data_IF_373967657377
#
_entry.id   IF_373967657377
#
_cell.length_a   1.000
_cell.length_b   1.000
_cell.length_c   1.000
_cell.angle_alpha   90.00
_cell.angle_beta   90.00
_cell.angle_gamma   90.00
#
_symmetry.space_group_name_H-M   'P 1'
#
loop_
_entity.id
_entity.type
_entity.pdbx_description
1 polymer ?
#
# COMPACT_ATOMS: atom_id res chain seq x y z
N UNK A 1 -33.34 25.93 -39.15
CA UNK A 1 -32.43 26.91 -38.60
C UNK A 1 -31.13 26.20 -38.40
N UNK A 2 -30.20 26.09 -39.01
CA UNK A 2 -28.88 25.36 -39.53
C UNK A 2 -27.81 26.55 -40.00
N UNK A 3 -26.90 27.16 -39.26
CA UNK A 3 -25.80 27.57 -39.40
C UNK A 3 -24.42 27.27 -39.22
N UNK A 4 -23.72 26.51 -40.14
CA UNK A 4 -21.89 26.23 -40.01
C UNK A 4 -21.37 27.56 -40.68
N UNK A 5 -20.23 27.81 -39.95
CA UNK A 5 -19.57 28.77 -40.73
C UNK A 5 -17.83 28.28 -40.31
N UNK A 6 -17.28 28.03 -41.36
CA UNK A 6 -15.92 27.49 -41.77
C UNK A 6 -14.94 28.95 -41.74
N UNK A 7 -13.95 28.30 -40.95
CA UNK A 7 -12.43 29.10 -40.70
C UNK A 7 -12.01 30.09 -41.53
N UNK A 8 -10.83 31.06 -41.79
CA UNK A 8 -9.22 30.51 -41.88
C UNK A 8 -8.05 31.09 -40.81
N UNK A 9 -7.17 30.55 -40.61
CA UNK A 9 -5.96 31.52 -40.20
C UNK A 9 -5.46 32.33 -41.32
N UNK A 10 -4.36 33.04 -39.57
CA UNK A 10 -3.61 33.76 -40.49
C UNK A 10 -2.51 33.87 -39.81
N UNK A 11 -1.12 33.56 -39.73
CA UNK A 11 -0.01 34.10 -39.15
C UNK A 11 0.61 35.15 -39.23
N UNK A 12 1.07 36.14 -38.13
CA UNK A 12 2.11 37.31 -38.89
C UNK A 12 3.09 37.04 -37.86
N UNK A 13 4.58 37.25 -38.56
CA UNK A 13 5.82 37.12 -37.68
C UNK A 13 6.30 38.69 -38.06
N UNK A 14 6.65 39.49 -37.36
CA UNK A 14 7.79 40.27 -37.43
C UNK A 14 8.52 40.37 -36.16
N UNK A 15 9.94 40.32 -36.25
CA UNK A 15 11.09 40.85 -35.15
C UNK A 15 11.33 42.27 -35.47
N UNK A 16 12.27 42.53 -34.24
CA UNK A 16 12.76 44.03 -34.00
C UNK A 16 12.49 44.79 -33.15
N UNK A 17 13.01 45.40 -32.25
CA UNK A 17 14.23 45.04 -31.35
C UNK A 17 14.16 46.14 -30.30
N UNK A 18 15.06 45.96 -29.46
CA UNK A 18 15.79 47.43 -28.56
C UNK A 18 14.47 47.62 -27.28
N UNK A 19 15.48 46.74 -25.85
CA UNK A 19 16.02 47.27 -24.87
C UNK A 19 15.74 48.15 -24.34
N UNK A 20 15.02 48.64 -23.21
CA UNK A 20 15.92 49.18 -21.51
C UNK A 20 15.81 48.75 -20.64
N UNK A 21 16.74 48.78 -19.34
CA UNK A 21 17.05 48.79 -18.09
C UNK A 21 16.33 48.59 -16.93
N UNK A 22 16.63 48.24 -15.53
CA UNK A 22 15.52 48.19 -14.36
C UNK A 22 15.70 49.29 -13.62
N UNK A 23 14.53 49.55 -13.10
CA UNK A 23 14.97 50.55 -11.74
C UNK A 23 15.00 49.57 -10.77
N UNK A 24 14.89 50.56 -9.57
CA UNK A 24 16.39 49.94 -8.64
C UNK A 24 15.82 49.55 -7.12
N UNK A 25 16.98 49.24 -6.26
CA UNK A 25 17.34 48.69 -5.20
C UNK A 25 17.29 49.68 -3.98
N UNK A 26 16.28 49.04 -2.94
CA UNK A 26 16.32 50.36 -2.19
C UNK A 26 16.88 49.89 -0.88
N UNK A 27 18.49 50.06 -0.44
CA UNK A 27 18.67 49.67 1.07
C UNK A 27 17.86 50.95 2.46
N UNK A 28 17.74 50.42 2.98
CA UNK A 28 18.23 51.28 4.73
C UNK A 28 18.27 50.06 5.87
N UNK A 29 19.27 50.25 6.39
CA UNK A 29 20.10 50.36 7.91
C UNK A 29 18.99 49.42 8.70
N UNK A 30 20.19 48.64 9.32
CA UNK A 30 20.56 48.19 10.72
C UNK A 30 19.75 49.38 12.30
N UNK A 31 18.95 47.71 12.69
CA UNK A 31 19.43 48.31 14.49
C UNK A 31 19.44 47.06 14.81
N UNK A 32 20.49 47.54 16.39
CA UNK A 32 20.89 45.89 17.07
C UNK A 32 20.64 46.00 17.95
N UNK A 33 20.13 45.16 18.96
CA UNK A 33 20.28 44.88 20.45
C UNK A 33 20.59 43.18 20.43
N UNK A 34 21.24 42.98 20.99
CA UNK A 34 21.92 42.94 22.56
C UNK A 34 21.09 42.27 23.46
N UNK A 35 21.27 40.77 23.67
CA UNK A 35 21.10 39.91 24.81
C UNK A 35 19.98 39.37 26.01
N UNK A 36 19.59 38.37 26.64
CA UNK A 36 20.91 37.58 26.98
C UNK A 36 20.71 36.35 26.76
N UNK A 37 22.32 35.70 27.14
CA UNK A 37 21.97 33.89 27.62
C UNK A 37 21.71 33.84 28.91
N UNK A 38 21.10 32.78 28.92
CA UNK A 38 20.99 32.29 30.27
C UNK A 38 21.29 30.31 30.22
N UNK A 39 22.74 30.37 30.54
CA UNK A 39 22.67 29.07 31.13
C UNK A 39 23.25 29.04 32.88
N UNK A 40 22.63 28.69 33.31
CA UNK A 40 22.78 27.83 34.53
C UNK A 40 22.30 26.40 35.11
N UNK A 41 23.53 25.27 35.24
CA UNK A 41 22.59 24.11 35.60
C UNK A 41 23.14 24.01 37.31
N UNK A 42 22.18 23.39 38.00
CA UNK A 42 22.48 22.78 39.24
C UNK A 42 20.80 21.70 39.58
N UNK A 43 20.88 20.57 39.57
CA UNK A 43 21.33 19.64 40.22
C UNK A 43 20.95 19.72 41.95
N UNK A 44 19.59 19.29 42.55
CA UNK A 44 20.05 18.04 43.37
C UNK A 44 18.81 17.36 44.19
N UNK A 45 18.42 16.23 44.05
CA UNK A 45 17.79 15.41 45.26
C UNK A 45 16.20 15.39 45.84
N UNK A 46 15.48 14.71 45.46
CA UNK A 46 15.35 13.10 45.74
C UNK A 46 14.39 13.55 47.15
N UNK A 47 13.03 12.90 47.26
CA UNK A 47 12.15 12.51 48.31
C UNK A 47 11.18 10.85 47.61
N UNK A 48 11.07 10.36 47.87
CA UNK A 48 9.51 9.30 47.23
C UNK A 48 9.75 8.84 49.01
N UNK A 49 8.34 8.75 49.60
CA UNK A 49 7.71 7.58 50.00
C UNK A 49 6.64 6.78 48.88
N UNK A 50 6.86 5.35 48.65
CA UNK A 50 6.30 4.43 49.31
C UNK A 50 5.28 4.26 49.88
N UNK A 51 4.31 3.86 49.34
CA UNK A 51 2.98 2.66 49.82
C UNK A 51 2.79 1.49 49.40
N UNK A 52 3.36 0.49 50.09
CA UNK A 52 3.32 -0.70 50.15
C UNK A 52 2.03 -1.49 50.76
N UNK A 53 1.39 -1.59 49.83
CA UNK A 53 -0.36 -2.22 50.28
C UNK A 53 -0.40 -3.78 49.69
N UNK A 54 -0.19 -4.60 50.95
CA UNK A 54 -0.49 -6.21 51.40
C UNK A 54 -2.25 -6.49 51.17
N UNK A 55 -2.02 -7.08 49.98
CA UNK A 55 -3.37 -8.14 50.25
C UNK A 55 -2.59 -9.37 50.35
N UNK A 56 -3.81 -10.08 51.22
CA UNK A 56 -3.70 -11.03 51.95
C UNK A 56 -4.21 -12.25 50.88
N UNK A 57 -3.56 -13.58 50.39
CA UNK A 57 -4.36 -14.79 49.72
C UNK A 57 -5.11 -14.92 51.05
N UNK A 58 -6.34 -15.27 50.80
CA UNK A 58 -7.39 -16.74 51.45
C UNK A 58 -7.72 -17.67 50.51
N UNK A 59 -7.69 -18.47 50.81
CA UNK A 59 -7.91 -19.96 50.13
C UNK A 59 -9.24 -20.10 50.36
N UNK A 60 -10.52 -20.78 49.62
CA UNK A 60 -11.83 -21.35 50.23
C UNK A 60 -11.63 -21.87 49.16
N UNK A 61 -11.85 -23.82 49.66
CA UNK A 61 -12.07 -24.64 48.45
C UNK A 61 -13.58 -25.35 49.44
N UNK A 62 -14.72 -25.51 47.92
CA UNK A 62 -15.60 -26.44 48.40
C UNK A 62 -16.20 -26.59 46.85
N UNK A 63 -16.08 -27.90 47.29
CA UNK A 63 -16.47 -28.73 46.16
C UNK A 63 -17.74 -28.90 46.36
N UNK A 64 -18.75 -29.45 45.60
CA UNK A 64 -19.92 -30.41 45.19
C UNK A 64 -21.15 -29.88 44.00
N UNK A 65 -20.97 -30.51 42.99
CA UNK A 65 -22.09 -31.77 42.52
C UNK A 65 -23.19 -31.05 42.11
N UNK A 66 -23.85 -31.81 40.73
CA UNK A 66 -24.65 -32.24 40.07
C UNK A 66 -26.48 -31.56 40.69
N UNK A 67 -26.84 -30.92 39.32
CA UNK A 67 -27.64 -31.63 38.97
C UNK A 67 -29.14 -30.99 37.59
N UNK A 68 -29.28 -31.71 36.57
CA UNK A 68 -30.07 -31.07 35.36
C UNK A 68 -31.32 -30.27 35.47
N UNK A 69 -31.78 -29.23 34.33
CA UNK A 69 -33.19 -29.47 34.40
C UNK A 69 -33.11 -29.02 32.73
N UNK A 70 -33.88 -28.82 31.51
CA UNK A 70 -34.21 -28.17 30.25
C UNK A 70 -34.80 -27.15 30.78
N UNK A 71 -34.81 -26.33 29.93
CA UNK A 71 -36.02 -25.33 29.24
C UNK A 71 -35.44 -24.95 28.07
N UNK A 72 -36.48 -24.80 27.04
CA UNK A 72 -36.71 -24.41 25.88
C UNK A 72 -36.71 -23.15 25.69
N UNK A 73 -36.37 -21.88 24.74
CA UNK A 73 -36.56 -20.55 24.51
C UNK A 73 -36.00 -20.18 22.99
N UNK A 74 -36.53 -20.23 22.09
CA UNK A 74 -36.13 -20.13 20.83
C UNK A 74 -35.95 -18.09 20.90
N UNK A 75 -34.79 -17.86 20.18
CA UNK A 75 -33.83 -16.95 20.50
C UNK A 75 -32.88 -16.39 18.96
N UNK A 76 -32.91 -16.57 17.32
CA UNK A 76 -32.77 -16.08 16.48
C UNK A 76 -31.82 -14.61 16.31
N UNK A 77 -30.69 -14.87 16.76
CA UNK A 77 -29.15 -13.79 16.24
C UNK A 77 -27.97 -14.36 15.55
N UNK A 78 -27.58 -13.93 14.22
CA UNK A 78 -26.82 -14.39 13.52
C UNK A 78 -25.36 -13.95 13.92
N UNK A 79 -24.27 -15.03 13.86
CA UNK A 79 -22.90 -14.59 13.12
C UNK A 79 -21.61 -14.68 13.80
N UNK A 80 -22.03 -15.71 14.92
CA UNK A 80 -20.35 -15.78 15.12
C UNK A 80 -19.75 -16.87 14.24
N UNK A 81 -18.97 -16.19 13.77
CA UNK A 81 -17.90 -17.06 12.53
C UNK A 81 -17.08 -18.00 13.38
N UNK A 82 -17.29 -18.82 13.21
CA UNK A 82 -16.73 -20.35 13.70
C UNK A 82 -15.57 -19.98 12.76
N UNK A 83 -14.72 -20.35 13.33
CA UNK A 83 -12.69 -20.10 12.43
C UNK A 83 -13.20 -21.68 11.44
N UNK A 84 -13.42 -21.26 10.31
CA UNK A 84 -13.50 -22.75 9.62
C UNK A 84 -12.02 -23.43 9.96
N UNK A 85 -11.56 -24.72 10.22
CA UNK A 85 -10.99 -25.71 10.89
C UNK A 85 -10.63 -25.86 8.98
N UNK A 86 -9.14 -25.05 8.63
CA UNK A 86 -8.69 -25.18 7.45
C UNK A 86 -7.74 -26.48 7.49
N UNK A 87 -8.85 -27.72 7.60
CA UNK A 87 -7.85 -28.83 7.61
C UNK A 87 -7.04 -29.49 6.36
N UNK A 88 -5.39 -29.03 6.01
CA UNK A 88 -4.84 -30.06 5.05
C UNK A 88 -5.11 -30.42 4.21
N UNK A 89 -5.09 -29.07 3.19
CA UNK A 89 -4.36 -29.84 2.07
C UNK A 89 -3.17 -29.76 1.80
N UNK A 90 -2.31 -31.06 2.36
CA UNK A 90 -0.77 -30.95 2.01
C UNK A 90 -0.69 -31.08 0.54
N UNK A 91 -0.44 -30.38 0.36
CA UNK A 91 0.11 -30.02 -1.69
C UNK A 91 1.17 -30.54 -0.75
N UNK A 92 2.02 -31.85 -1.13
CA UNK A 92 2.85 -32.49 -1.11
C UNK A 92 3.41 -32.17 -2.56
N UNK A 93 4.61 -31.06 -2.42
CA UNK A 93 5.20 -30.47 -3.31
C UNK A 93 6.54 -30.70 -3.07
N UNK A 94 7.55 -32.04 -3.55
CA UNK A 94 8.77 -31.73 -2.90
C UNK A 94 9.95 -31.21 -4.45
N UNK A 95 9.23 -30.20 -4.93
CA UNK A 95 9.35 -29.53 -6.10
C UNK A 95 9.34 -27.84 -5.23
N UNK A 96 10.80 -27.45 -5.36
CA UNK A 96 10.21 -25.61 -4.97
C UNK A 96 9.69 -25.27 -6.10
N UNK A 97 8.84 -24.48 -6.08
CA UNK A 97 8.31 -23.64 -7.54
C UNK A 97 9.37 -22.17 -7.38
N UNK A 98 10.04 -22.00 -8.55
CA UNK A 98 10.31 -20.80 -8.37
C UNK A 98 9.59 -19.77 -9.16
N UNK A 99 9.70 -18.03 -8.32
CA UNK A 99 8.94 -17.26 -9.08
C UNK A 99 9.79 -16.02 -9.86
N UNK A 100 9.47 -15.63 -11.29
CA UNK A 100 10.26 -14.58 -11.81
C UNK A 100 9.72 -13.73 -12.27
N UNK A 101 10.23 -12.10 -12.42
CA UNK A 101 8.98 -10.82 -13.03
C UNK A 101 10.22 -10.69 -13.81
N UNK A 102 9.81 -10.58 -15.36
CA UNK A 102 10.60 -10.27 -16.30
C UNK A 102 9.92 -9.03 -16.54
N UNK A 103 10.92 -8.01 -17.33
CA UNK A 103 10.35 -6.92 -18.07
C UNK A 103 10.39 -6.98 -19.56
N UNK A 104 8.79 -6.45 -19.81
CA UNK A 104 8.98 -6.93 -21.32
C UNK A 104 8.08 -5.78 -22.18
N UNK A 105 8.98 -4.11 -21.21
CA UNK A 105 8.34 -3.25 -22.38
C UNK A 105 7.71 -2.57 -22.65
N UNK A 106 7.29 -1.82 -22.86
CA UNK A 106 5.84 -0.69 -22.75
C UNK A 106 4.97 -1.05 -23.91
N UNK A 107 4.97 -2.68 -24.73
CA UNK A 107 4.19 -2.71 -26.02
C UNK A 107 4.41 -2.76 -27.49
N UNK A 108 5.71 -2.07 -27.36
CA UNK A 108 6.43 -1.82 -28.69
C UNK A 108 7.42 -2.71 -28.88
N UNK A 109 6.89 -3.74 -29.88
CA UNK A 109 7.56 -5.22 -30.02
C UNK A 109 9.19 -4.93 -30.16
N UNK A 110 9.82 -6.33 -29.61
CA UNK A 110 10.64 -6.68 -29.27
C UNK A 110 11.65 -6.14 -27.91
N UNK A 111 11.32 -7.02 -26.90
CA UNK A 111 11.85 -7.05 -25.69
C UNK A 111 12.50 -8.52 -25.39
N UNK A 112 13.76 -8.72 -25.37
CA UNK A 112 14.66 -9.32 -25.30
C UNK A 112 14.57 -9.72 -23.40
N UNK A 113 14.78 -11.64 -23.18
CA UNK A 113 14.46 -11.42 -21.72
C UNK A 113 15.14 -11.11 -20.41
N UNK A 114 16.60 -10.22 -20.68
CA UNK A 114 17.12 -9.54 -19.89
C UNK A 114 16.90 -8.18 -20.24
N UNK A 115 16.39 -7.40 -20.81
CA UNK A 115 16.33 -5.94 -20.71
C UNK A 115 15.73 -5.30 -19.65
N UNK A 116 16.72 -4.33 -18.62
CA UNK A 116 16.01 -3.31 -17.93
C UNK A 116 15.33 -2.38 -18.79
N UNK A 117 14.20 -1.53 -17.84
CA UNK A 117 13.66 -0.34 -18.04
C UNK A 117 14.81 0.95 -18.47
N UNK A 118 14.29 1.66 -19.00
CA UNK A 118 15.63 2.80 -19.05
C UNK A 118 15.33 3.81 -18.26
N UNK A 119 16.49 4.77 -17.50
CA UNK A 119 15.76 5.86 -17.09
C UNK A 119 15.06 6.77 -17.19
N UNK A 120 15.09 6.89 -18.53
CA UNK A 120 14.19 7.77 -19.02
C UNK A 120 11.97 6.84 -19.49
N UNK A 121 12.52 5.77 -19.02
CA UNK A 121 11.14 5.02 -18.88
C UNK A 121 10.12 5.25 -18.28
N UNK A 122 8.77 5.78 -18.83
CA UNK A 122 7.63 6.20 -17.95
C UNK A 122 6.95 5.13 -17.32
N UNK A 123 7.02 4.00 -18.25
CA UNK A 123 5.68 2.75 -18.02
C UNK A 123 6.74 1.60 -18.14
N UNK A 124 6.74 1.09 -16.98
CA UNK A 124 7.90 -0.22 -17.03
C UNK A 124 6.87 -1.70 -16.93
N UNK A 125 6.18 -2.14 -17.81
CA UNK A 125 5.74 -3.36 -17.66
C UNK A 125 6.24 -4.83 -17.27
N UNK A 126 5.73 -5.29 -16.39
CA UNK A 126 6.05 -6.71 -16.27
C UNK A 126 5.31 -8.11 -16.14
N UNK A 127 5.87 -8.93 -16.69
CA UNK A 127 5.40 -10.26 -16.73
C UNK A 127 5.49 -11.51 -15.72
N UNK A 128 4.72 -12.51 -14.80
CA UNK A 128 5.40 -12.98 -14.08
C UNK A 128 5.54 -14.61 -14.45
N UNK A 129 6.36 -15.30 -14.29
CA UNK A 129 6.61 -16.29 -14.71
C UNK A 129 7.24 -17.56 -13.48
N UNK A 130 6.92 -19.00 -13.56
CA UNK A 130 7.37 -19.78 -12.73
C UNK A 130 8.04 -21.21 -13.30
N UNK A 131 8.79 -21.37 -12.27
CA UNK A 131 9.53 -22.77 -12.78
C UNK A 131 9.64 -23.92 -11.63
N UNK A 132 9.50 -25.03 -12.36
CA UNK A 132 9.19 -26.07 -11.38
C UNK A 132 10.92 -26.55 -11.03
N UNK A 133 10.88 -27.39 -9.94
CA UNK A 133 12.58 -27.96 -10.11
C UNK A 133 12.63 -28.90 -11.06
N UNK A 134 11.81 -29.41 -11.72
CA UNK A 134 11.84 -30.42 -12.66
C UNK A 134 11.94 -30.38 -13.91
N UNK A 135 11.63 -28.68 -14.28
CA UNK A 135 11.78 -28.00 -15.48
C UNK A 135 12.62 -26.92 -15.67
N UNK A 136 13.47 -26.76 -16.97
CA UNK A 136 14.33 -25.97 -17.20
C UNK A 136 13.74 -24.70 -17.48
N UNK A 137 12.36 -24.88 -18.23
CA UNK A 137 11.33 -24.15 -18.91
C UNK A 137 10.76 -23.07 -17.70
N UNK A 138 11.02 -22.11 -18.49
CA UNK A 138 9.96 -20.53 -17.29
C UNK A 138 8.43 -20.56 -18.25
N UNK A 139 7.16 -20.85 -17.55
CA UNK A 139 5.89 -21.27 -17.80
C UNK A 139 5.42 -19.52 -17.74
N UNK A 140 4.14 -19.27 -18.10
CA UNK A 140 3.78 -17.94 -17.26
C UNK A 140 2.67 -18.12 -16.16
N UNK A 141 2.95 -17.41 -15.67
CA UNK A 141 2.63 -17.90 -14.25
C UNK A 141 1.08 -17.09 -14.35
N UNK A 142 0.05 -17.91 -13.91
CA UNK A 142 -1.78 -17.20 -14.01
C UNK A 142 -1.57 -15.82 -12.86
N UNK A 143 -2.60 -15.41 -13.52
CA UNK A 143 -3.19 -13.91 -11.91
C UNK A 143 -3.91 -15.02 -10.85
N UNK A 144 -4.86 -16.27 -11.22
CA UNK A 144 -5.04 -16.91 -9.93
C UNK A 144 -3.63 -17.52 -9.36
N UNK A 145 -2.52 -18.34 -10.08
CA UNK A 145 -1.49 -18.96 -8.99
C UNK A 145 -0.80 -17.64 -9.07
N UNK A 146 -0.43 -16.31 -9.57
CA UNK A 146 0.06 -15.54 -8.97
C UNK A 146 -0.86 -14.96 -7.32
N UNK A 147 -2.18 -14.78 -7.18
CA UNK A 147 -3.07 -14.58 -6.16
C UNK A 147 -2.49 -15.32 -5.12
N UNK A 148 -2.92 -16.80 -5.18
CA UNK A 148 -2.45 -18.04 -4.67
C UNK A 148 -1.25 -18.15 -3.91
N UNK A 149 -0.20 -17.90 -4.65
CA UNK A 149 1.26 -17.99 -4.73
C UNK A 149 1.87 -16.93 -3.18
N UNK A 150 1.28 -15.73 -3.26
CA UNK A 150 1.31 -14.56 -2.63
C UNK A 150 0.59 -14.41 -1.42
N UNK A 151 -0.50 -15.09 -1.06
CA UNK A 151 -1.76 -14.97 -0.26
C UNK A 151 -1.45 -15.81 0.96
N UNK A 152 -0.32 -17.20 1.04
CA UNK A 152 0.22 -18.30 1.83
C UNK A 152 0.40 -17.47 2.95
N UNK A 153 0.24 -18.41 4.14
CA UNK A 153 1.45 -18.28 5.24
C UNK A 153 2.43 -19.20 5.67
N UNK A 154 3.45 -19.26 4.63
CA UNK A 154 4.59 -20.39 4.41
C UNK A 154 5.87 -19.41 3.85
N UNK A 155 7.21 -20.31 4.29
CA UNK A 155 7.62 -19.63 3.64
C UNK A 155 8.35 -19.43 2.35
N UNK A 156 7.85 -20.45 1.46
CA UNK A 156 7.73 -20.45 0.04
C UNK A 156 7.23 -18.92 -0.22
N UNK A 157 5.68 -19.06 -0.12
CA UNK A 157 5.01 -17.53 0.05
C UNK A 157 5.86 -16.12 0.07
N UNK A 158 6.42 -16.38 1.41
CA UNK A 158 6.70 -15.31 1.85
C UNK A 158 8.12 -15.17 0.93
N UNK A 159 9.06 -15.86 0.49
CA UNK A 159 10.27 -15.68 -0.50
C UNK A 159 9.69 -15.30 -1.92
N UNK A 160 8.31 -15.90 -2.33
CA UNK A 160 7.70 -15.13 -3.80
C UNK A 160 7.29 -13.30 -3.61
N UNK A 161 6.40 -13.35 -2.31
CA UNK A 161 6.36 -12.00 -1.89
C UNK A 161 7.68 -11.01 -1.56
N UNK A 162 9.03 -11.72 -1.03
CA UNK A 162 10.36 -10.59 -1.16
C UNK A 162 10.78 -10.34 -2.60
N UNK A 163 10.70 -12.00 -3.53
CA UNK A 163 11.40 -11.28 -4.41
C UNK A 163 10.40 -10.23 -5.38
N UNK A 164 9.17 -10.46 -5.58
CA UNK A 164 8.15 -9.01 -5.82
C UNK A 164 8.51 -7.66 -5.20
N UNK A 165 8.23 -7.63 -4.09
CA UNK A 165 8.73 -6.76 -2.90
C UNK A 165 10.17 -6.04 -3.53
N UNK A 166 11.52 -6.72 -3.88
CA UNK A 166 12.29 -6.17 -4.51
C UNK A 166 12.42 -5.56 -5.71
N UNK A 167 11.17 -6.31 -6.85
CA UNK A 167 11.56 -5.46 -7.57
C UNK A 167 10.55 -4.47 -7.52
N UNK A 168 9.80 -4.03 -6.97
CA UNK A 168 9.13 -2.83 -6.85
C UNK A 168 9.80 -1.74 -6.45
N UNK A 169 10.74 -2.13 -5.19
CA UNK A 169 11.76 -1.25 -4.67
C UNK A 169 12.71 -0.78 -5.50
N UNK A 170 13.39 -1.38 -6.42
CA UNK A 170 14.65 -1.56 -7.36
C UNK A 170 14.37 -1.32 -8.50
N UNK A 171 13.40 -2.04 -9.12
CA UNK A 171 13.69 -2.09 -10.88
C UNK A 171 13.08 -0.54 -11.80
N UNK A 172 12.64 0.43 -10.88
CA UNK A 172 12.37 1.28 -11.03
C UNK A 172 12.88 2.46 -10.31
N UNK A 173 14.51 2.77 -10.01
CA UNK A 173 14.93 3.60 -9.38
C UNK A 173 14.34 5.11 -9.82
N UNK A 174 14.65 5.52 -10.94
CA UNK A 174 14.33 6.95 -11.03
C UNK A 174 13.10 7.62 -11.25
N UNK A 175 12.25 6.70 -10.96
CA UNK A 175 10.31 7.07 -10.29
C UNK A 175 10.57 7.11 -9.10
N UNK A 176 10.56 8.34 -8.16
CA UNK A 176 10.35 8.52 -7.35
C UNK A 176 8.94 7.88 -6.50
N UNK A 177 7.89 8.16 -7.28
CA UNK A 177 6.58 7.61 -6.86
C UNK A 177 6.02 7.13 -8.28
N UNK A 178 5.04 6.20 -8.63
CA UNK A 178 4.47 5.38 -9.65
C UNK A 178 2.78 4.46 -8.70
N UNK A 179 2.39 4.58 -9.86
CA UNK A 179 0.92 3.65 -9.91
C UNK A 179 1.35 2.05 -10.28
N UNK A 180 0.90 1.49 -9.43
CA UNK A 180 0.89 0.19 -9.91
C UNK A 180 -0.24 -0.72 -10.36
N UNK A 181 -0.59 -0.67 -11.74
CA UNK A 181 -1.89 -1.64 -12.63
C UNK A 181 -1.80 -2.44 -13.05
N UNK A 182 -2.64 -3.62 -12.64
CA UNK A 182 -2.54 -4.91 -13.50
C UNK A 182 -3.69 -5.08 -14.10
N UNK A 183 -3.84 -5.83 -15.33
CA UNK A 183 -5.49 -6.25 -15.61
C UNK A 183 -6.40 -6.75 -15.08
N UNK A 184 -7.91 -6.46 -15.78
CA UNK A 184 -8.63 -6.98 -15.61
C UNK A 184 -8.93 -8.28 -14.89
N UNK A 185 -9.81 -9.04 -14.38
CA UNK A 185 -9.51 -10.76 -14.44
C UNK A 185 -10.72 -10.68 -13.34
N UNK A 186 -11.40 -12.09 -13.70
CA UNK A 186 -12.62 -12.25 -13.04
C UNK A 186 -11.98 -14.15 -12.40
N UNK A 187 -13.17 -14.68 -12.02
CA UNK A 187 -12.75 -15.91 -11.60
C UNK A 187 -12.71 -17.15 -13.24
N UNK A 188 -13.10 -16.60 -13.90
CA UNK A 188 -12.83 -17.46 -15.08
C UNK A 188 -11.98 -16.92 -16.12
N UNK A 189 -11.33 -15.77 -15.97
CA UNK A 189 -10.44 -15.42 -16.72
C UNK A 189 -8.71 -15.82 -15.98
N UNK A 190 -8.95 -15.43 -14.61
CA UNK A 190 -7.67 -15.15 -13.72
C UNK A 190 -7.02 -16.71 -13.89
N UNK A 191 -7.26 -17.59 -14.13
CA UNK A 191 -6.71 -19.08 -14.48
C UNK A 191 -5.83 -19.60 -16.26
N UNK A 192 -6.56 -18.38 -17.18
CA UNK A 192 -5.64 -18.13 -18.56
C UNK A 192 -4.90 -17.18 -18.51
N UNK A 193 -5.08 -15.71 -18.23
CA UNK A 193 -4.43 -14.96 -18.02
C UNK A 193 -3.11 -14.78 -16.96
N UNK A 194 -1.97 -14.91 -17.89
CA UNK A 194 -0.56 -14.52 -17.26
C UNK A 194 -0.71 -13.11 -16.27
N UNK A 195 -0.23 -13.14 -15.35
CA UNK A 195 0.20 -12.16 -14.53
C UNK A 195 1.17 -11.23 -15.09
N UNK A 196 0.39 -9.80 -15.04
CA UNK A 196 1.14 -9.11 -15.82
C UNK A 196 0.53 -7.54 -14.55
N UNK A 197 1.90 -6.76 -14.94
CA UNK A 197 1.88 -5.49 -13.98
C UNK A 197 2.09 -4.41 -14.52
N UNK A 198 2.16 -3.56 -14.66
CA UNK A 198 2.83 -1.90 -15.16
C UNK A 198 2.99 -1.25 -13.78
N UNK A 199 4.45 -0.63 -13.83
CA UNK A 199 5.15 0.66 -12.94
C UNK A 199 4.78 1.66 -13.85
N UNK A 200 3.88 2.86 -13.29
CA UNK A 200 4.09 4.02 -14.17
C UNK A 200 4.13 5.05 -13.67
N UNK A 201 5.18 5.76 -13.54
CA UNK A 201 6.11 6.67 -13.11
C UNK A 201 4.73 8.31 -12.79
N UNK A 202 4.91 8.61 -11.40
CA UNK A 202 3.96 9.54 -11.04
C UNK A 202 4.40 10.79 -10.37
N UNK A 203 4.53 11.82 -10.94
CA UNK A 203 5.65 12.77 -10.07
C UNK A 203 4.79 13.64 -9.65
N UNK A 204 3.46 13.69 -10.04
CA UNK A 204 2.34 14.32 -8.87
C UNK A 204 1.96 13.73 -7.97
N UNK A 205 2.03 12.20 -7.73
CA UNK A 205 1.59 11.34 -6.57
C UNK A 205 2.81 11.88 -5.52
N UNK A 206 3.91 11.37 -6.17
CA UNK A 206 5.11 12.26 -5.09
C UNK A 206 5.12 13.76 -5.05
N UNK A 207 5.12 14.97 -5.47
CA UNK A 207 4.47 15.94 -5.06
C UNK A 207 3.43 16.35 -3.75
N UNK A 208 2.33 15.07 -4.28
CA UNK A 208 1.12 15.70 -3.49
C UNK A 208 0.97 15.35 -2.07
N UNK A 209 2.16 13.81 -1.88
CA UNK A 209 1.59 12.99 -1.08
C UNK A 209 2.73 13.13 -0.04
N UNK A 210 4.01 12.67 -0.71
CA UNK A 210 5.40 12.41 -0.11
C UNK A 210 5.64 13.88 1.29
N UNK A 211 5.14 14.70 0.58
CA UNK A 211 5.11 16.37 1.94
C UNK A 211 3.99 16.19 2.61
N UNK A 212 2.92 15.80 2.46
CA UNK A 212 1.57 15.89 3.16
C UNK A 212 0.86 14.33 3.48
N UNK A 213 1.38 13.58 4.20
CA UNK A 213 1.33 12.35 4.07
C UNK A 213 -0.63 12.34 4.86
N UNK A 214 -1.68 12.36 4.48
CA UNK A 214 -2.58 12.07 4.98
C UNK A 214 -3.57 10.35 5.95
N UNK A 215 -2.70 10.70 7.36
CA UNK A 215 -2.89 9.39 8.26
C UNK A 215 -4.51 9.41 8.90
N UNK A 216 -5.01 10.96 8.54
CA UNK A 216 -6.69 11.56 9.50
C UNK A 216 -7.75 10.54 8.56
N UNK A 217 -7.42 10.66 7.03
CA UNK A 217 -8.60 10.22 6.45
C UNK A 217 -9.12 9.08 6.42
N UNK A 218 -8.28 8.17 6.45
CA UNK A 218 -8.46 6.58 6.76
C UNK A 218 -8.74 5.59 7.78
N UNK A 219 -8.82 7.19 9.10
CA UNK A 219 -8.16 6.62 10.38
C UNK A 219 -9.30 5.54 11.49
N UNK A 220 -10.34 6.04 11.09
CA UNK A 220 -11.26 4.86 11.50
C UNK A 220 -11.37 3.45 10.60
N UNK A 221 -10.86 3.39 9.19
CA UNK A 221 -11.00 1.96 9.24
C UNK A 221 -9.69 1.04 9.38
N UNK A 222 -8.48 2.11 9.42
CA UNK A 222 -7.12 1.65 10.24
C UNK A 222 -7.01 0.91 11.73
N UNK A 223 -8.19 0.64 11.92
CA UNK A 223 -8.54 0.33 13.51
C UNK A 223 -8.82 -1.04 13.59
N UNK A 224 -8.69 -1.59 12.04
CA UNK A 224 -9.05 -3.42 12.54
C UNK A 224 -8.33 -4.18 13.36
N UNK A 225 -9.10 -5.32 13.28
CA UNK A 225 -8.06 -6.53 14.60
C UNK A 225 -7.70 -7.63 13.23
N UNK A 226 -6.62 -8.02 13.51
CA UNK A 226 -5.56 -7.50 15.03
C UNK A 226 -4.65 -6.22 15.50
N UNK A 227 -4.71 -5.83 16.21
CA UNK A 227 -4.52 -4.92 16.51
C UNK A 227 -2.45 -4.26 15.70
N UNK A 228 -2.33 -5.81 15.31
CA UNK A 228 -0.90 -5.49 14.80
C UNK A 228 -1.51 -5.99 13.30
N UNK A 229 -2.12 -6.32 13.14
CA UNK A 229 -2.17 -6.34 11.52
C UNK A 229 -1.35 -5.36 10.68
N UNK A 230 -0.78 -6.16 9.65
CA UNK A 230 -0.11 -5.40 8.81
C UNK A 230 -0.89 -3.96 7.59
N UNK A 231 -1.87 -3.72 7.78
CA UNK A 231 -2.93 -2.77 7.32
C UNK A 231 -4.49 -3.68 7.36
N UNK A 232 -5.23 -2.38 6.87
CA UNK A 232 -6.57 -2.93 6.70
C UNK A 232 -7.66 -3.28 5.27
N UNK A 233 -8.37 -3.74 5.25
CA UNK A 233 -8.92 -4.12 4.24
C UNK A 233 -10.54 -3.80 4.34
N UNK A 234 -11.08 -2.45 3.40
CA UNK A 234 -12.21 -1.81 4.04
C UNK A 234 -13.21 -1.47 2.59
N UNK A 235 -14.22 -1.39 2.46
CA UNK A 235 -15.16 -0.52 0.92
C UNK A 235 -14.43 0.78 1.07
N UNK A 236 -14.72 1.16 0.16
CA UNK A 236 -14.69 2.83 -0.07
C UNK A 236 -16.07 3.33 -0.24
N UNK A 237 -15.66 4.73 0.05
CA UNK A 237 -17.07 5.43 0.42
C UNK A 237 -18.65 5.02 -0.60
N UNK A 238 -17.94 4.63 -1.54
CA UNK A 238 -19.28 5.20 -2.62
C UNK A 238 -19.48 3.05 -2.78
N UNK A 239 -18.95 2.15 -2.02
CA UNK A 239 -19.18 1.06 -1.76
C UNK A 239 -19.05 -0.10 -2.97
N UNK A 240 -17.99 0.28 -3.96
CA UNK A 240 -17.90 -0.01 -5.17
C UNK A 240 -16.77 -0.38 -5.41
N UNK A 241 -15.85 -0.18 -4.59
CA UNK A 241 -14.31 -0.85 -4.74
C UNK A 241 -14.13 -1.31 -3.19
N UNK A 242 -13.33 -2.37 -3.08
CA UNK A 242 -12.58 -3.21 -1.79
C UNK A 242 -11.01 -1.98 -1.94
N UNK A 243 -10.77 -1.44 -1.03
CA UNK A 243 -9.61 -0.23 -0.38
C UNK A 243 -8.78 -1.58 0.45
N UNK A 244 -7.28 -1.79 0.41
CA UNK A 244 -6.23 -2.31 1.45
C UNK A 244 -5.25 -1.20 1.57
N UNK A 245 -5.36 -0.91 2.62
CA UNK A 245 -4.31 0.44 2.96
C UNK A 245 -3.59 -0.17 4.48
N UNK A 246 -1.44 0.15 4.11
CA UNK A 246 -1.34 -0.25 5.09
C UNK A 246 -1.33 0.52 6.37
N UNK A 247 -1.31 -0.44 7.93
CA UNK A 247 -1.75 0.33 9.15
C UNK A 247 -0.61 1.30 9.89
N UNK A 248 -0.13 2.26 10.15
CA UNK A 248 0.98 2.57 10.82
C UNK A 248 1.32 2.21 11.66
N UNK A 249 3.25 1.84 11.53
CA UNK A 249 3.48 1.51 13.07
C UNK A 249 3.61 2.16 14.10
N UNK A 250 3.61 1.70 15.36
CA UNK A 250 3.79 2.88 16.68
C UNK A 250 2.31 3.39 16.64
N UNK A 251 0.76 3.15 15.72
CA UNK A 251 -0.29 3.19 15.79
C UNK A 251 -0.58 4.32 15.66
N UNK A 252 -1.83 4.80 15.61
CA UNK A 252 -2.37 6.14 15.32
C UNK A 252 -2.25 7.29 16.33
N UNK A 253 -0.94 8.27 16.17
CA UNK A 253 -1.50 9.19 16.28
C UNK A 253 -2.67 9.97 16.96
N UNK A 254 -2.87 9.84 18.20
CA UNK A 254 -4.26 10.64 18.84
C UNK A 254 -3.57 12.34 18.10
N UNK A 255 -4.56 13.06 17.73
CA UNK A 255 -4.79 14.42 17.42
C UNK A 255 -4.27 15.08 19.01
N UNK A 256 -2.90 15.41 18.80
CA UNK A 256 -2.95 16.10 20.57
C UNK A 256 -2.88 17.54 20.04
N UNK A 257 -3.66 18.64 21.00
CA UNK A 257 -3.32 19.67 20.88
C UNK A 257 -2.29 20.02 21.39
N UNK A 258 -1.49 21.25 20.59
CA UNK A 258 0.00 21.56 20.16
C UNK A 258 0.73 21.88 21.70
N UNK A 259 -0.02 21.37 22.69
CA UNK A 259 0.85 21.48 24.03
C UNK A 259 1.64 20.64 24.49
N UNK A 260 1.59 19.12 23.90
CA UNK A 260 2.34 18.07 24.85
C UNK A 260 3.09 17.77 23.84
N UNK A 261 4.33 17.54 24.34
CA UNK A 261 6.22 16.59 23.05
C UNK A 261 5.63 15.60 23.53
N UNK A 262 5.52 15.16 22.17
CA UNK A 262 5.42 13.73 21.72
C UNK A 262 6.36 12.18 22.38
N UNK A 263 5.15 11.75 22.95
CA UNK A 263 6.15 10.25 23.46
C UNK A 263 5.37 9.36 23.23
N UNK A 264 5.74 9.04 21.80
CA UNK A 264 4.87 8.18 20.86
C UNK A 264 5.97 7.96 19.82
N UNK A 265 7.07 6.76 20.13
CA UNK A 265 8.16 6.68 19.16
C UNK A 265 7.71 5.54 18.23
N UNK A 266 7.09 6.11 17.28
CA UNK A 266 7.21 5.41 15.71
C UNK A 266 8.74 5.88 15.37
N UNK A 267 9.19 5.14 15.01
CA UNK A 267 10.76 5.23 14.47
C UNK A 267 10.63 5.07 12.52
N UNK A 268 9.34 4.84 12.41
CA UNK A 268 9.07 5.00 10.68
C UNK A 268 8.23 6.38 10.57
N UNK A 269 8.51 6.85 9.93
CA UNK A 269 7.55 8.53 9.56
C UNK A 269 6.50 8.44 8.28
N UNK A 270 5.91 9.00 8.38
CA UNK A 270 4.05 8.61 8.09
C UNK A 270 4.59 9.09 6.43
N UNK A 271 5.22 9.59 6.08
CA UNK A 271 5.72 9.70 4.75
C UNK A 271 6.30 8.47 3.90
N UNK A 272 6.58 7.61 4.64
CA UNK A 272 6.57 6.05 4.11
C UNK A 272 5.05 5.70 3.82
N UNK A 273 4.09 5.94 4.42
CA UNK A 273 2.61 5.09 3.75
C UNK A 273 1.87 5.99 3.10
N UNK A 274 2.98 7.22 2.37
CA UNK A 274 2.04 8.21 1.09
C UNK A 274 1.81 7.36 0.13
N UNK A 275 2.75 6.53 -0.57
CA UNK A 275 2.66 5.55 -1.83
C UNK A 275 3.26 4.51 -1.66
N UNK A 276 3.30 3.78 -2.98
CA UNK A 276 3.39 2.52 -2.88
C UNK A 276 5.38 2.16 -3.25
N UNK A 277 6.10 3.26 -3.64
CA UNK A 277 6.86 3.33 -3.78
C UNK A 277 8.06 3.73 -2.53
N UNK A 278 7.40 4.75 -1.92
CA UNK A 278 7.96 5.01 -0.86
C UNK A 278 7.88 3.86 0.57
N UNK A 279 6.76 2.92 0.35
CA UNK A 279 6.22 1.82 1.39
C UNK A 279 7.37 0.52 1.14
N UNK A 280 7.66 0.43 -0.30
CA UNK A 280 8.24 -0.79 -0.52
C UNK A 280 9.70 -0.22 -0.28
N UNK A 281 10.36 0.80 -0.36
CA UNK A 281 11.10 1.09 0.06
C UNK A 281 11.53 1.53 1.77
N UNK A 282 11.05 1.73 2.18
CA UNK A 282 10.92 2.50 3.35
C UNK A 282 10.66 2.00 4.73
N UNK A 283 9.25 0.78 4.58
CA UNK A 283 8.74 0.52 5.54
C UNK A 283 9.16 -1.27 6.25
N UNK A 284 8.78 -1.70 7.13
CA UNK A 284 9.56 -2.56 7.78
C UNK A 284 9.53 -4.28 6.88
N UNK A 285 10.75 -4.64 5.96
CA UNK A 285 10.47 -5.22 5.36
C UNK A 285 9.20 -6.58 5.64
N UNK A 286 8.83 -7.19 7.13
CA UNK A 286 8.14 -7.57 7.46
C UNK A 286 6.42 -7.46 7.16
N UNK A 287 6.19 -6.13 7.88
CA UNK A 287 4.77 -5.15 7.23
C UNK A 287 4.63 -5.33 6.00
N UNK A 288 5.74 -5.00 5.19
CA UNK A 288 5.62 -5.00 3.30
C UNK A 288 5.19 -6.51 2.74
N UNK A 289 5.97 -7.49 3.38
CA UNK A 289 5.23 -9.06 2.93
C UNK A 289 3.86 -9.13 3.73
N UNK A 290 3.66 -8.90 4.96
CA UNK A 290 2.19 -9.23 5.35
C UNK A 290 1.29 -8.25 4.65
N UNK A 291 1.89 -7.16 4.23
CA UNK A 291 0.77 -6.33 3.25
C UNK A 291 0.10 -6.86 2.00
N UNK A 292 1.69 -7.42 1.21
CA UNK A 292 0.73 -8.14 -0.02
C UNK A 292 0.22 -9.49 0.09
N UNK A 293 0.59 -10.28 1.71
CA UNK A 293 -0.04 -11.21 1.57
C UNK A 293 -1.76 -11.06 2.11
N UNK A 294 -1.99 -9.99 2.73
CA UNK A 294 -3.32 -9.12 2.78
C UNK A 294 -3.97 -9.09 1.50
N UNK A 295 -3.02 -8.10 0.63
CA UNK A 295 -3.65 -7.87 -0.80
C UNK A 295 -4.22 -8.63 -1.86
N UNK A 296 -2.90 -10.36 -1.94
CA UNK A 296 -3.46 -11.37 -2.22
C UNK A 296 -4.81 -12.06 -2.07
N UNK A 297 -4.88 -12.01 -1.12
CA UNK A 297 -6.17 -12.99 -0.10
C UNK A 297 -7.48 -11.97 -0.21
N UNK A 298 -7.19 -10.40 -0.31
CA UNK A 298 -8.65 -9.82 -0.42
C UNK A 298 -8.82 -9.94 -1.91
N UNK A 299 -7.77 -9.95 -2.73
CA UNK A 299 -7.66 -10.46 -4.53
C UNK A 299 -8.34 -11.76 -4.80
N UNK A 300 -7.79 -12.46 -4.27
CA UNK A 300 -8.33 -13.90 -4.09
C UNK A 300 -10.19 -13.85 -4.15
N UNK A 301 -9.93 -13.08 -3.15
CA UNK A 301 -11.98 -13.62 -2.48
C UNK A 301 -12.34 -12.65 -3.66
N UNK A 302 -12.23 -11.48 -4.02
CA UNK A 302 -12.73 -10.51 -4.76
C UNK A 302 -12.83 -10.90 -6.12
N UNK A 303 -12.13 -12.10 -7.35
CA UNK A 303 -11.71 -12.72 -8.19
C UNK A 303 -12.97 -13.80 -8.02
N UNK A 304 -13.13 -14.13 -7.20
CA UNK A 304 -14.35 -15.03 -7.16
C UNK A 304 -15.33 -14.54 -7.26
N UNK A 305 -15.65 -13.14 -6.84
CA UNK A 305 -17.21 -13.06 -6.63
C UNK A 305 -17.65 -11.97 -7.92
N UNK A 306 -16.75 -11.03 -8.54
CA UNK A 306 -16.95 -10.66 -9.92
C UNK A 306 -15.36 -10.38 -10.34
N UNK A 307 -15.78 -9.50 -11.61
CA UNK A 307 -14.28 -8.82 -11.98
C UNK A 307 -13.62 -7.92 -11.06
N UNK A 308 -12.40 -7.62 -11.45
CA UNK A 308 -12.04 -6.71 -10.50
C UNK A 308 -10.62 -6.12 -11.41
N UNK A 309 -10.06 -5.10 -10.77
CA UNK A 309 -9.11 -4.74 -11.18
C UNK A 309 -8.04 -3.97 -10.15
N UNK A 310 -6.80 -4.49 -10.08
CA UNK A 310 -6.14 -3.91 -8.85
C UNK A 310 -5.18 -2.75 -9.41
N UNK A 311 -5.16 -1.84 -8.29
CA UNK A 311 -4.20 -0.72 -8.99
C UNK A 311 -3.79 -0.09 -7.85
N UNK A 312 -2.77 0.88 -7.46
CA UNK A 312 -2.79 1.91 -6.44
C UNK A 312 -2.93 3.23 -7.00
N UNK A 313 -3.31 3.20 -7.85
CA UNK A 313 -3.79 4.46 -8.95
C UNK A 313 -4.90 5.62 -7.80
N UNK A 314 -4.61 6.67 -7.03
CA UNK A 314 -5.38 7.53 -7.12
C UNK A 314 -4.79 8.39 -6.25
N UNK A 315 -4.85 10.05 -6.60
CA UNK A 315 -4.43 10.89 -5.74
C UNK A 315 -5.23 11.75 -5.09
N UNK A 316 -6.44 11.40 -4.16
CA UNK A 316 -7.32 11.40 -3.48
C UNK A 316 -7.38 11.84 -1.96
N UNK A 317 -6.29 10.68 -1.72
CA UNK A 317 -5.87 10.56 -0.38
C UNK A 317 -4.47 10.17 -0.26
N UNK A 318 -3.55 11.45 0.66
CA UNK A 318 -2.15 10.94 0.70
C UNK A 318 -1.79 9.91 1.14
N UNK A 319 -2.38 8.70 0.99
CA UNK A 319 -2.36 7.31 1.89
C UNK A 319 -2.23 6.37 1.29
N UNK A 320 -1.13 5.66 1.00
CA UNK A 320 -1.24 4.47 0.26
C UNK A 320 -2.45 3.46 0.56
N UNK A 321 -3.22 2.87 -1.05
CA UNK A 321 -4.21 2.34 -0.55
C UNK A 321 -4.35 1.53 -2.16
N UNK A 322 -4.12 0.07 -2.09
CA UNK A 322 -4.64 -0.81 -3.16
C UNK A 322 -6.14 -0.54 -3.34
N UNK A 323 -6.54 -0.78 -4.44
CA UNK A 323 -7.89 -0.42 -5.34
C UNK A 323 -7.89 -2.01 -5.96
N UNK A 324 -9.27 -2.48 -4.98
CA UNK A 324 -9.68 -3.26 -5.82
C UNK A 324 -10.90 -3.13 -6.33
N UNK A 325 -11.14 -2.59 -7.42
CA UNK A 325 -12.10 -2.01 -8.07
C UNK A 325 -13.27 -2.78 -9.29
N UNK A 326 -14.41 -2.16 -9.70
CA UNK A 326 -15.13 -3.15 -10.45
C UNK A 326 -14.72 -2.57 -11.69
N UNK A 327 -13.69 -1.56 -12.31
CA UNK A 327 -13.81 -0.75 -13.13
C UNK A 327 -11.80 0.11 -13.26
N UNK A 328 -11.26 0.27 -14.12
CA UNK A 328 -9.98 0.71 -14.40
C UNK A 328 -10.36 1.97 -13.69
N UNK A 329 -10.71 2.59 -12.81
CA UNK A 329 -10.92 4.08 -12.43
C UNK A 329 -9.20 4.14 -11.92
N UNK A 330 -9.05 5.80 -12.43
CA UNK A 330 -7.31 6.35 -12.04
C UNK A 330 -6.33 5.44 -13.23
N UNK A 331 -6.89 4.41 -13.74
CA UNK A 331 -5.53 3.63 -14.38
C UNK A 331 -5.13 4.53 -15.10
N UNK A 332 -3.49 4.59 -15.31
CA UNK A 332 -2.90 5.56 -16.25
C UNK A 332 -2.56 4.91 -17.86
N UNK A 333 -2.37 3.85 -17.38
CA UNK A 333 -2.29 2.71 -18.63
C UNK A 333 -3.20 1.97 -19.45
N UNK A 334 -3.25 2.71 -20.25
CA UNK A 334 -4.35 2.52 -21.26
C UNK A 334 -4.95 0.98 -22.00
N UNK A 335 -3.96 0.54 -21.90
CA UNK A 335 -3.83 -1.10 -22.61
C UNK A 335 -4.76 -1.84 -21.47
N UNK A 336 -4.49 -1.60 -20.02
CA UNK A 336 -4.86 -2.26 -18.82
C UNK A 336 -6.67 -1.94 -18.83
N UNK A 337 -6.98 -0.72 -19.30
CA UNK A 337 -8.29 -0.32 -19.26
C UNK A 337 -9.20 -1.09 -20.40
N UNK A 338 -8.53 -1.02 -21.77
CA UNK A 338 -9.01 -1.93 -22.91
C UNK A 338 -9.14 -3.46 -23.06
N UNK A 339 -8.50 -4.18 -22.19
CA UNK A 339 -7.99 -5.48 -22.01
C UNK A 339 -9.23 -6.11 -20.80
N UNK A 340 -10.62 -6.73 -21.21
CA UNK A 340 -11.34 -7.03 -19.91
C UNK A 340 -10.96 -8.91 -20.08
#
# INVERSE_FOLDING_TARGET
WTLTFENPLRCFDVRCGCGMAPPPRLNQRIISSVAPTSTQRLLCWLILPFFVGLITVSSFNSTQTETSKDTISVGSRPGAVSLVDTNKMNVNTDGTIEIKYSYVGDGSNGSSPNREPDQQTKIARYAAFERSSDTSAWEPLTIEQWANHLSLDNDLAKQHRSEFIKLLANATPHMKAYSFETKGASSSTASQQQFEFVLVDDPYLFMFAEGNPDRYTFRKHLQCAPLNAPGCAFPNLGHNALLVAPRPMGGMAKKKSWRRRWMGGSTVSDGTYSHLAAFVRNAPSSQVNEFWMLVASEYSKVLKERQVWLSTAGSGVAWLHVRLGKQPKYYKYDEFRLEI
#
